data_IF_003243724319
#
_entry.id   IF_003243724319
#
_cell.length_a   1.000
_cell.length_b   1.000
_cell.length_c   1.000
_cell.angle_alpha   90.00
_cell.angle_beta   90.00
_cell.angle_gamma   90.00
#
_symmetry.space_group_name_H-M   'P 1'
#
loop_
_entity.id
_entity.type
_entity.pdbx_description
1 polymer ?
#
# COMPACT_ATOMS: atom_id res chain seq x y z
N UNK A 1 -61.90 -9.58 27.99
CA UNK A 1 -62.42 -9.32 27.22
C UNK A 1 -61.79 -7.53 27.01
N UNK A 2 -60.56 -7.27 25.54
CA UNK A 2 -60.46 -6.15 25.32
C UNK A 2 -60.50 -4.93 25.87
N UNK A 3 -59.46 -3.92 25.69
CA UNK A 3 -58.60 -3.72 24.83
C UNK A 3 -57.83 -2.34 25.90
N UNK A 4 -56.32 -2.43 24.90
CA UNK A 4 -55.53 -0.83 25.64
C UNK A 4 -55.74 0.29 24.74
N UNK A 5 -55.42 1.23 25.44
CA UNK A 5 -54.93 2.54 24.56
C UNK A 5 -53.74 3.20 25.46
N UNK A 6 -52.51 2.75 25.18
CA UNK A 6 -51.31 3.84 25.19
C UNK A 6 -51.34 4.76 24.62
N UNK A 7 -51.55 5.93 24.83
CA UNK A 7 -51.21 7.40 24.83
C UNK A 7 -49.56 7.61 24.50
N UNK A 8 -48.77 7.69 23.51
CA UNK A 8 -47.49 7.83 22.89
C UNK A 8 -47.77 9.01 22.49
N UNK A 9 -47.49 10.52 23.22
CA UNK A 9 -46.96 11.94 22.89
C UNK A 9 -46.14 11.83 21.76
N UNK A 10 -46.11 12.04 20.45
CA UNK A 10 -44.98 12.38 19.72
C UNK A 10 -44.42 13.52 19.30
N UNK A 11 -43.45 13.77 20.00
CA UNK A 11 -42.60 14.93 19.35
C UNK A 11 -41.97 15.39 18.28
N UNK A 12 -42.60 16.13 17.39
CA UNK A 12 -41.69 15.60 16.34
C UNK A 12 -40.51 17.14 16.03
N UNK A 13 -39.37 16.52 15.66
CA UNK A 13 -38.20 17.00 15.22
C UNK A 13 -37.85 16.84 13.93
N UNK A 14 -38.01 17.34 12.95
CA UNK A 14 -37.74 16.74 11.54
C UNK A 14 -36.65 17.74 11.28
N UNK A 15 -35.40 17.04 11.21
CA UNK A 15 -34.37 17.24 10.40
C UNK A 15 -34.03 16.57 9.20
N UNK A 16 -34.48 17.41 7.80
CA UNK A 16 -34.26 16.73 6.88
C UNK A 16 -32.48 16.76 6.06
N UNK A 17 -32.56 15.48 7.11
CA UNK A 17 -31.11 14.53 6.36
C UNK A 17 -31.67 13.86 5.19
N UNK A 18 -31.15 14.94 3.66
CA UNK A 18 -30.96 13.76 2.25
C UNK A 18 -30.07 12.79 2.43
N UNK A 19 -30.62 11.90 3.05
CA UNK A 19 -29.52 10.81 2.37
C UNK A 19 -29.39 9.68 1.33
N UNK A 20 -28.31 10.72 0.74
CA UNK A 20 -27.37 9.52 -0.09
C UNK A 20 -27.19 8.12 0.90
N UNK A 21 -27.95 7.22 0.33
CA UNK A 21 -27.76 5.87 1.12
C UNK A 21 -26.66 5.55 -0.12
N UNK A 22 -25.05 5.93 -0.33
CA UNK A 22 -24.55 4.73 -0.84
C UNK A 22 -23.75 4.24 0.36
N UNK A 23 -24.60 3.08 0.63
CA UNK A 23 -23.50 1.88 1.05
C UNK A 23 -22.27 1.47 -0.08
N UNK A 24 -21.16 1.74 0.68
CA UNK A 24 -19.98 1.05 -0.58
C UNK A 24 -20.30 -0.35 -0.74
N UNK A 25 -20.89 -0.58 -1.52
CA UNK A 25 -20.85 -2.06 -2.44
C UNK A 25 -19.66 -2.56 -2.57
N UNK A 26 -19.28 -3.29 -1.73
CA UNK A 26 -18.02 -3.97 -2.23
C UNK A 26 -18.46 -5.35 -3.59
N UNK A 27 -17.56 -5.29 -4.42
CA UNK A 27 -17.87 -5.49 -5.63
C UNK A 27 -18.59 -7.04 -5.52
N UNK A 28 -19.71 -7.18 -6.66
CA UNK A 28 -19.85 -8.43 -6.61
C UNK A 28 -18.51 -9.46 -6.95
N UNK A 29 -19.12 -11.19 -6.42
CA UNK A 29 -18.18 -11.88 -6.73
C UNK A 29 -17.87 -12.33 -8.71
N UNK A 30 -19.01 -11.60 -8.95
CA UNK A 30 -19.02 -12.07 -10.63
C UNK A 30 -18.17 -11.08 -11.03
N UNK A 31 -18.12 -9.81 -10.50
CA UNK A 31 -17.14 -8.31 -10.72
C UNK A 31 -15.92 -8.66 -10.48
N UNK A 32 -15.70 -9.09 -9.29
CA UNK A 32 -14.22 -9.54 -8.70
C UNK A 32 -13.72 -10.75 -9.58
N UNK A 33 -14.25 -11.77 -10.32
CA UNK A 33 -13.62 -12.86 -11.27
C UNK A 33 -13.84 -12.15 -12.68
N UNK A 34 -14.63 -11.23 -13.20
CA UNK A 34 -14.72 -9.80 -14.45
C UNK A 34 -13.15 -8.78 -14.27
N UNK A 35 -12.59 -8.70 -12.98
CA UNK A 35 -11.63 -8.20 -12.75
C UNK A 35 -10.51 -8.94 -13.14
N UNK A 36 -10.11 -9.69 -12.51
CA UNK A 36 -9.34 -11.07 -12.84
C UNK A 36 -9.21 -11.50 -14.04
N UNK A 37 -10.35 -12.45 -14.45
CA UNK A 37 -10.16 -12.10 -15.99
C UNK A 37 -9.63 -11.26 -16.99
N UNK A 38 -10.11 -10.24 -16.61
CA UNK A 38 -9.57 -9.40 -17.57
C UNK A 38 -8.01 -8.75 -17.20
N UNK A 39 -7.41 -8.63 -15.71
CA UNK A 39 -5.99 -9.03 -15.20
C UNK A 39 -5.44 -9.73 -15.88
N UNK A 40 -5.79 -10.91 -16.28
CA UNK A 40 -5.21 -12.06 -16.62
C UNK A 40 -5.48 -12.00 -18.06
N UNK A 41 -6.05 -11.27 -18.56
CA UNK A 41 -6.13 -11.17 -20.39
C UNK A 41 -5.57 -10.02 -21.02
N UNK A 42 -4.81 -9.09 -20.14
CA UNK A 42 -4.32 -8.46 -20.52
C UNK A 42 -3.09 -8.60 -20.74
N UNK A 43 -2.35 -8.94 -21.97
CA UNK A 43 -1.06 -9.23 -23.03
C UNK A 43 -0.48 -10.17 -22.40
N UNK A 44 0.41 -10.80 -23.56
CA UNK A 44 1.63 -11.69 -23.60
C UNK A 44 1.32 -12.54 -23.11
N UNK A 45 1.44 -14.04 -23.06
CA UNK A 45 2.30 -15.03 -22.73
C UNK A 45 3.91 -15.01 -22.82
N UNK A 46 4.12 -14.11 -22.62
CA UNK A 46 5.82 -13.55 -21.84
C UNK A 46 6.03 -14.92 -20.53
N UNK A 47 6.32 -16.25 -20.53
CA UNK A 47 7.26 -16.81 -19.61
C UNK A 47 8.32 -16.09 -19.37
N UNK A 48 9.00 -16.37 -18.68
CA UNK A 48 9.97 -14.88 -17.89
C UNK A 48 11.10 -15.66 -19.04
N UNK A 49 11.91 -14.67 -20.25
CA UNK A 49 12.66 -14.98 -21.00
C UNK A 49 13.89 -14.35 -19.87
N UNK A 50 15.50 -14.60 -20.34
CA UNK A 50 16.32 -14.58 -18.97
C UNK A 50 16.56 -13.17 -19.25
N UNK A 51 16.14 -12.20 -19.75
CA UNK A 51 16.05 -10.67 -19.66
C UNK A 51 15.93 -10.14 -18.21
N UNK A 52 15.35 -10.57 -17.52
CA UNK A 52 14.84 -10.45 -16.01
C UNK A 52 15.56 -9.31 -15.17
N UNK A 53 16.09 -8.37 -15.54
CA UNK A 53 16.61 -7.70 -14.94
C UNK A 53 15.94 -6.90 -13.78
N UNK A 54 16.02 -6.64 -12.70
CA UNK A 54 15.92 -6.05 -11.43
C UNK A 54 17.43 -5.06 -11.53
N UNK A 55 17.09 -3.70 -11.45
CA UNK A 55 17.64 -2.77 -11.41
C UNK A 55 17.11 -2.14 -9.76
N UNK A 56 18.52 -1.64 -8.97
CA UNK A 56 18.62 -0.90 -7.67
C UNK A 56 19.16 -0.02 -8.16
N UNK A 57 18.94 1.44 -8.08
CA UNK A 57 19.02 2.85 -8.23
C UNK A 57 19.35 3.35 -6.92
N UNK A 58 19.94 3.93 -6.67
CA UNK A 58 20.22 4.15 -5.38
C UNK A 58 20.68 6.07 -5.72
N UNK A 59 20.18 6.81 -4.59
CA UNK A 59 21.09 8.13 -4.19
C UNK A 59 21.32 8.48 -2.97
N UNK A 60 22.11 9.38 -2.68
CA UNK A 60 22.00 10.00 -0.92
C UNK A 60 21.85 11.80 -1.43
N UNK A 61 21.48 12.04 -0.53
CA UNK A 61 20.80 13.59 -0.17
C UNK A 61 22.38 14.45 -0.54
N UNK A 62 23.23 14.17 -0.73
CA UNK A 62 24.52 15.10 -0.82
C UNK A 62 25.38 14.82 -2.10
N UNK A 63 25.02 13.38 -2.94
CA UNK A 63 24.77 13.10 -4.08
C UNK A 63 23.61 12.97 -4.90
N UNK A 64 22.42 13.51 -5.10
CA UNK A 64 21.40 13.37 -5.57
C UNK A 64 21.18 12.80 -6.87
N UNK A 65 22.31 12.01 -7.74
CA UNK A 65 22.47 11.34 -8.77
C UNK A 65 22.38 9.76 -8.45
N UNK A 66 20.92 9.36 -8.99
CA UNK A 66 20.66 7.95 -9.03
C UNK A 66 22.20 6.76 -9.49
N UNK A 67 22.48 6.01 -9.01
CA UNK A 67 23.56 5.07 -9.53
C UNK A 67 22.95 3.61 -9.26
N UNK A 68 23.09 2.70 -10.76
CA UNK A 68 22.61 0.98 -10.24
C UNK A 68 24.06 1.08 -9.07
N UNK A 69 23.30 0.22 -8.23
CA UNK A 69 24.26 -0.93 -7.23
C UNK A 69 23.41 -2.30 -7.19
N UNK A 70 24.98 -3.01 -7.62
CA UNK A 70 24.24 -4.38 -8.02
C UNK A 70 24.69 -5.31 -6.54
N UNK A 71 24.03 -6.39 -6.02
CA UNK A 71 24.66 -7.34 -5.16
C UNK A 71 26.16 -7.92 -5.09
N UNK A 72 26.88 -7.28 -4.32
CA UNK A 72 28.46 -7.59 -4.20
C UNK A 72 29.13 -6.19 -4.62
N UNK A 73 28.09 -5.15 -5.14
CA UNK A 73 29.39 -4.10 -5.51
C UNK A 73 30.36 -3.42 -4.60
N UNK A 74 31.15 -3.94 -5.35
CA UNK A 74 32.81 -3.51 -4.83
C UNK A 74 33.00 -1.55 -4.29
N UNK A 75 32.06 -1.01 -5.05
CA UNK A 75 32.36 0.65 -4.72
C UNK A 75 30.80 0.86 -3.83
N UNK A 76 29.94 0.29 -3.33
CA UNK A 76 28.89 0.66 -2.76
C UNK A 76 29.29 1.34 -1.39
N UNK A 77 30.81 1.38 -0.57
CA UNK A 77 31.10 2.27 0.11
C UNK A 77 30.83 4.15 -0.14
N UNK A 78 31.82 4.18 -1.07
CA UNK A 78 31.50 5.61 -2.17
C UNK A 78 30.12 6.07 -2.95
N UNK A 79 29.17 5.14 -2.49
CA UNK A 79 28.05 5.48 -3.41
C UNK A 79 26.80 5.64 -1.95
N UNK A 80 27.00 5.36 -1.19
CA UNK A 80 26.03 5.33 0.12
C UNK A 80 26.89 6.06 1.09
N UNK A 81 26.12 7.10 1.80
CA UNK A 81 26.55 7.14 3.32
C UNK A 81 25.64 6.43 4.41
N UNK A 82 27.01 4.88 5.02
CA UNK A 82 26.58 4.50 5.39
C UNK A 82 26.39 4.40 7.37
N UNK A 83 26.04 6.22 7.13
CA UNK A 83 26.08 6.50 8.95
C UNK A 83 24.43 6.96 8.79
N UNK A 84 23.88 6.65 7.43
CA UNK A 84 22.29 7.87 7.10
C UNK A 84 21.71 5.82 6.81
N UNK A 85 20.37 6.08 7.38
CA UNK A 85 19.14 4.74 7.35
C UNK A 85 19.12 4.41 5.61
N UNK A 86 18.89 3.54 5.36
CA UNK A 86 18.23 3.42 3.66
C UNK A 86 17.11 2.94 3.63
N UNK A 87 16.22 3.58 2.41
CA UNK A 87 14.74 3.46 2.17
C UNK A 87 15.39 2.57 0.51
N UNK A 88 14.37 1.71 1.28
CA UNK A 88 14.23 0.88 -0.60
C UNK A 88 12.50 1.33 -1.24
N UNK A 89 12.47 1.68 -2.24
CA UNK A 89 10.87 1.75 -3.10
C UNK A 89 10.72 0.63 -3.80
N UNK A 90 9.62 -0.22 -3.64
CA UNK A 90 9.08 -0.79 -4.59
C UNK A 90 8.05 -0.71 -4.92
N UNK A 91 8.01 -0.44 -6.21
CA UNK A 91 6.53 -0.32 -7.02
C UNK A 91 5.66 -1.48 -7.56
N UNK A 92 4.25 -1.79 -7.85
CA UNK A 92 3.55 -2.45 -8.24
C UNK A 92 3.54 -3.15 -9.94
N UNK A 93 2.46 -4.09 -9.89
CA UNK A 93 2.49 -4.55 -11.15
C UNK A 93 1.82 -3.05 -12.41
N UNK A 94 2.42 -3.37 -13.88
CA UNK A 94 2.18 -2.28 -14.47
C UNK A 94 3.01 -1.25 -14.36
N UNK A 95 3.77 -0.70 -12.92
CA UNK A 95 4.60 0.07 -12.85
C UNK A 95 6.38 0.42 -13.02
N UNK A 96 6.65 1.61 -12.87
CA UNK A 96 7.97 1.56 -13.22
C UNK A 96 8.73 3.25 -12.24
N UNK A 97 9.77 2.99 -12.14
CA UNK A 97 9.91 4.40 -10.80
C UNK A 97 9.75 5.72 -11.93
N UNK A 98 9.37 5.26 -13.51
CA UNK A 98 9.76 6.74 -14.06
C UNK A 98 8.06 7.36 -14.16
N UNK A 99 7.07 6.72 -13.65
CA UNK A 99 5.81 6.92 -13.40
C UNK A 99 5.72 8.24 -12.50
N UNK A 100 4.72 9.07 -12.80
CA UNK A 100 4.18 10.41 -11.85
C UNK A 100 4.37 9.98 -10.69
N UNK A 101 3.24 9.09 -10.12
CA UNK A 101 2.98 9.13 -8.66
C UNK A 101 4.71 8.65 -8.05
N UNK A 102 5.30 7.62 -8.59
CA UNK A 102 6.72 7.23 -8.02
C UNK A 102 7.45 8.25 -8.42
N UNK A 103 7.70 9.28 -8.84
CA UNK A 103 8.60 10.21 -9.45
C UNK A 103 7.94 11.69 -7.85
N UNK A 104 6.97 11.77 -7.85
CA UNK A 104 6.23 12.86 -6.78
C UNK A 104 6.90 12.10 -5.61
N UNK A 105 6.49 10.66 -4.91
CA UNK A 105 6.99 9.65 -3.83
C UNK A 105 8.50 10.00 -3.73
N UNK A 106 9.47 9.53 -4.54
CA UNK A 106 11.07 10.22 -4.75
C UNK A 106 11.77 11.10 -4.13
N UNK A 107 10.98 12.11 -4.85
CA UNK A 107 11.44 13.33 -5.35
C UNK A 107 10.83 14.24 -3.41
N UNK A 108 9.57 14.07 -2.81
CA UNK A 108 9.30 14.19 -1.72
C UNK A 108 9.69 13.48 -0.24
N UNK A 109 10.68 12.40 -1.12
CA UNK A 109 11.22 11.53 0.16
C UNK A 109 12.33 12.17 0.00
N UNK A 110 13.23 12.48 -1.08
CA UNK A 110 14.53 12.55 -0.95
C UNK A 110 14.28 14.23 -0.29
N UNK A 111 13.70 15.26 0.06
CA UNK A 111 13.18 16.16 0.42
C UNK A 111 13.65 16.13 1.94
N UNK A 112 12.31 15.42 2.08
CA UNK A 112 11.96 15.27 3.50
C UNK A 112 12.48 14.18 4.52
N UNK A 113 12.88 13.01 3.96
CA UNK A 113 13.56 12.34 4.76
C UNK A 113 15.21 12.29 4.43
N UNK A 114 16.06 12.14 5.63
CA UNK A 114 17.41 12.30 5.41
C UNK A 114 17.79 10.93 5.28
N UNK A 115 17.77 10.28 3.80
CA UNK A 115 18.44 8.45 3.85
C UNK A 115 19.05 8.65 2.82
N UNK A 116 19.69 7.68 2.79
CA UNK A 116 19.70 6.70 1.38
C UNK A 116 18.48 6.40 0.90
N UNK A 117 18.66 6.66 -0.36
CA UNK A 117 17.11 6.52 -1.24
C UNK A 117 17.23 5.28 -2.71
N UNK A 118 16.79 4.24 -2.33
CA UNK A 118 16.97 3.37 -3.81
C UNK A 118 15.70 2.91 -4.55
N UNK A 119 15.42 2.84 -5.48
CA UNK A 119 14.59 2.92 -6.13
C UNK A 119 14.71 1.32 -7.10
N UNK A 120 13.89 0.56 -6.52
CA UNK A 120 13.46 -0.90 -7.26
C UNK A 120 12.82 -0.73 -8.29
N UNK A 121 13.69 -1.01 -9.75
CA UNK A 121 12.93 -0.66 -11.33
C UNK A 121 12.93 -1.96 -11.55
N UNK A 122 11.75 -2.85 -11.37
CA UNK A 122 11.53 -3.94 -12.35
C UNK A 122 10.50 -4.24 -13.07
N UNK A 123 10.27 -3.23 -13.73
CA UNK A 123 9.18 -3.09 -14.78
C UNK A 123 9.17 -4.22 -15.80
N UNK A 124 10.53 -4.73 -16.29
CA UNK A 124 10.63 -6.02 -17.36
C UNK A 124 9.94 -7.11 -16.57
N UNK A 125 9.66 -7.42 -15.28
CA UNK A 125 8.57 -8.47 -14.93
C UNK A 125 7.30 -8.16 -14.53
N UNK A 126 7.21 -6.88 -14.18
CA UNK A 126 6.29 -6.09 -13.33
C UNK A 126 5.14 -6.11 -14.68
N UNK A 127 5.39 -6.01 -15.62
CA UNK A 127 4.59 -5.72 -16.98
C UNK A 127 3.65 -7.13 -17.42
N UNK A 128 4.87 -8.21 -16.89
CA UNK A 128 4.05 -10.02 -17.29
C UNK A 128 2.61 -10.00 -16.60
N UNK A 129 1.65 -11.22 -17.34
CA UNK A 129 0.46 -11.20 -16.67
C UNK A 129 0.63 -11.44 -15.34
N UNK A 130 -0.71 -10.94 -14.72
CA UNK A 130 -0.55 -10.58 -13.59
C UNK A 130 -0.72 -12.12 -12.40
N UNK A 131 -1.73 -13.13 -13.04
CA UNK A 131 -0.91 -14.71 -12.26
C UNK A 131 0.44 -15.11 -12.26
N UNK A 132 0.71 -14.51 -13.48
CA UNK A 132 2.47 -15.41 -13.51
C UNK A 132 3.22 -14.52 -12.59
N UNK A 133 3.15 -12.97 -12.43
CA UNK A 133 3.78 -12.16 -11.41
C UNK A 133 3.63 -12.29 -10.66
N UNK A 134 2.51 -12.23 -9.73
CA UNK A 134 1.97 -12.91 -8.65
C UNK A 134 2.31 -14.40 -7.94
N UNK A 135 2.61 -15.32 -8.62
CA UNK A 135 2.94 -16.98 -8.19
C UNK A 135 4.24 -16.59 -8.06
N UNK A 136 4.85 -15.91 -9.44
CA UNK A 136 6.67 -16.09 -9.58
C UNK A 136 7.43 -14.93 -9.02
N UNK A 137 6.63 -14.17 -9.88
CA UNK A 137 7.77 -12.60 -9.95
C UNK A 137 7.60 -11.94 -8.61
N UNK A 138 6.96 -11.70 -7.56
CA UNK A 138 7.26 -11.04 -6.90
C UNK A 138 7.76 -11.96 -5.80
N UNK A 139 8.04 -13.50 -5.64
CA UNK A 139 8.97 -14.46 -4.70
C UNK A 139 10.58 -14.50 -5.63
N UNK A 140 10.41 -13.63 -6.89
CA UNK A 140 12.17 -14.10 -7.93
C UNK A 140 12.44 -12.28 -7.29
N UNK A 141 11.60 -11.26 -7.03
CA UNK A 141 12.41 -9.85 -7.04
C UNK A 141 12.38 -10.15 -5.64
N UNK A 142 11.72 -10.41 -4.68
CA UNK A 142 11.87 -10.59 -3.34
C UNK A 142 13.53 -11.29 -3.41
N UNK A 143 13.36 -12.70 -3.65
CA UNK A 143 14.57 -12.84 -3.86
C UNK A 143 15.68 -12.25 -4.18
N UNK A 144 15.79 -11.38 -4.95
CA UNK A 144 17.08 -10.95 -5.43
C UNK A 144 17.13 -9.50 -4.85
N UNK A 145 16.17 -8.72 -4.01
CA UNK A 145 16.28 -7.48 -3.07
C UNK A 145 16.87 -8.28 -1.84
N UNK A 146 16.40 -9.47 -1.15
CA UNK A 146 16.92 -10.23 0.49
C UNK A 146 18.37 -10.49 -0.36
N UNK A 147 18.69 -10.88 -1.58
CA UNK A 147 20.54 -10.77 -1.61
C UNK A 147 20.93 -9.05 -1.38
N UNK A 148 20.89 -8.11 -1.82
CA UNK A 148 20.76 -7.30 -1.97
C UNK A 148 20.94 -6.47 -0.34
N UNK A 149 19.67 -6.27 0.89
CA UNK A 149 19.33 -6.06 1.63
C UNK A 149 20.58 -6.69 2.77
N UNK A 150 20.73 -8.29 2.43
CA UNK A 150 21.56 -9.14 3.09
C UNK A 150 23.63 -8.53 3.12
N UNK A 151 23.37 -8.00 1.79
CA UNK A 151 24.61 -7.52 1.28
C UNK A 151 24.87 -6.09 1.89
N UNK A 152 23.92 -5.22 2.06
CA UNK A 152 24.46 -4.23 2.61
C UNK A 152 24.23 -4.48 4.35
N UNK A 153 23.64 -5.20 4.49
CA UNK A 153 24.09 -5.69 5.98
C UNK A 153 25.78 -6.01 6.33
N UNK A 154 25.91 -6.76 5.78
CA UNK A 154 27.53 -7.26 5.68
C UNK A 154 28.78 -6.33 5.36
N UNK A 155 28.20 -4.85 4.69
CA UNK A 155 28.92 -3.87 4.80
C UNK A 155 28.93 -2.79 5.64
N UNK A 156 28.02 -3.07 6.49
CA UNK A 156 28.21 -2.67 8.06
C UNK A 156 26.59 -1.56 8.29
N UNK A 157 25.50 -1.98 7.21
CA UNK A 157 24.26 -1.19 7.40
C UNK A 157 23.43 -2.55 8.88
N UNK A 158 22.76 -1.67 9.97
CA UNK A 158 21.97 -2.27 10.24
C UNK A 158 20.61 -2.92 9.80
N UNK A 159 19.99 -4.08 10.23
CA UNK A 159 19.18 -4.37 9.68
C UNK A 159 17.96 -3.03 10.29
N UNK A 160 17.90 -2.79 11.50
CA UNK A 160 16.71 -1.38 12.15
C UNK A 160 17.05 -0.27 11.24
N UNK A 161 18.21 0.04 10.90
CA UNK A 161 18.33 1.01 10.06
C UNK A 161 17.85 1.20 8.34
N UNK A 162 17.21 -0.18 7.95
CA UNK A 162 16.53 -0.50 6.75
C UNK A 162 15.22 -0.49 6.87
N UNK A 163 14.46 0.79 5.87
CA UNK A 163 13.25 0.38 5.57
C UNK A 163 13.02 -0.02 4.11
N UNK A 164 11.51 -0.07 3.86
CA UNK A 164 11.26 -0.92 2.81
C UNK A 164 9.69 -0.01 2.19
N UNK A 165 9.68 0.22 1.21
CA UNK A 165 8.20 0.96 1.13
C UNK A 165 7.52 0.28 -0.33
N UNK A 166 6.42 -0.28 0.05
CA UNK A 166 5.83 -1.59 -1.09
C UNK A 166 4.71 -0.90 -1.67
N UNK A 167 4.47 -1.12 -3.27
CA UNK A 167 3.19 -0.39 -3.44
C UNK A 167 2.32 -1.31 -4.13
N UNK A 168 0.91 -2.15 -3.92
CA UNK A 168 0.34 -3.44 -4.56
C UNK A 168 1.51 -4.45 -4.49
N UNK A 169 1.43 -5.12 -5.66
CA UNK A 169 2.42 -6.05 -5.10
C UNK A 169 3.48 -6.02 -4.79
N UNK A 170 4.37 -4.77 -5.19
CA UNK A 170 5.66 -4.17 -4.09
C UNK A 170 5.24 -4.20 -2.23
N UNK A 171 4.48 -4.07 -2.24
CA UNK A 171 4.11 -4.23 -0.56
C UNK A 171 4.49 -6.14 -0.17
N UNK A 172 3.99 -7.01 -1.15
CA UNK A 172 4.13 -8.56 -0.88
C UNK A 172 5.66 -8.73 -0.94
N UNK A 173 6.24 -7.95 -2.16
CA UNK A 173 7.76 -8.11 -2.49
C UNK A 173 8.44 -7.76 -0.95
N UNK A 174 8.44 -6.31 -0.32
CA UNK A 174 8.89 -5.86 0.84
C UNK A 174 8.80 -6.50 2.04
N UNK A 175 7.37 -7.73 2.24
CA UNK A 175 7.33 -8.62 2.96
C UNK A 175 8.36 -9.53 3.22
N UNK A 176 8.19 -10.07 1.55
CA UNK A 176 9.04 -11.48 1.79
C UNK A 176 10.67 -10.97 1.96
N UNK A 177 11.11 -9.83 1.72
CA UNK A 177 12.10 -9.39 1.78
C UNK A 177 12.50 -9.41 3.78
N UNK A 178 11.48 -9.00 4.47
CA UNK A 178 11.31 -8.59 5.44
C UNK A 178 11.11 -10.38 6.05
N UNK A 179 10.57 -10.55 6.01
CA UNK A 179 10.44 -12.64 6.31
C UNK A 179 11.86 -13.40 5.96
N UNK A 180 12.75 -13.09 4.39
CA UNK A 180 14.10 -13.70 4.48
C UNK A 180 14.99 -13.04 5.50
N UNK A 181 14.89 -12.10 6.06
CA UNK A 181 15.77 -11.38 6.86
C UNK A 181 15.28 -12.02 8.54
N UNK A 182 14.15 -12.74 8.90
CA UNK A 182 13.54 -12.95 10.18
C UNK A 182 13.04 -11.88 10.52
N UNK A 183 12.48 -11.01 10.06
CA UNK A 183 11.29 -9.70 10.50
C UNK A 183 12.43 -8.57 11.09
N UNK A 184 14.08 -8.48 10.88
CA UNK A 184 14.52 -7.70 11.49
C UNK A 184 14.98 -6.08 11.04
N UNK A 185 14.29 -6.24 9.24
CA UNK A 185 13.96 -4.66 8.96
C UNK A 185 13.78 -4.02 10.01
N UNK A 186 13.95 -2.43 10.08
CA UNK A 186 13.54 -1.51 10.58
C UNK A 186 11.90 -0.98 10.44
N UNK A 187 11.53 -1.16 9.09
CA UNK A 187 9.98 -0.88 9.06
C UNK A 187 9.88 -1.06 7.84
N UNK A 188 8.24 -1.76 7.19
CA UNK A 188 8.00 -1.94 6.36
C UNK A 188 6.81 -0.70 5.91
N UNK A 189 6.25 -0.07 5.26
CA UNK A 189 5.11 0.61 4.39
C UNK A 189 4.90 0.25 3.70
N UNK A 190 3.02 -0.85 3.90
CA UNK A 190 2.63 -1.08 2.12
C UNK A 190 1.56 -0.40 1.55
N UNK A 191 2.00 0.04 1.19
CA UNK A 191 0.71 1.21 0.02
C UNK A 191 -0.24 0.52 -0.37
N UNK A 192 -1.44 0.23 -0.41
CA UNK A 192 -2.30 -0.53 -0.36
C UNK A 192 -2.32 -2.11 -0.88
N UNK A 193 -1.40 -3.07 0.38
CA UNK A 193 -0.95 -4.16 -0.45
C UNK A 193 -1.99 -5.00 -1.17
N UNK A 194 -2.14 -5.24 -2.22
CA UNK A 194 -2.76 -5.79 -3.26
C UNK A 194 -3.33 -6.93 -2.98
N UNK A 195 -4.81 -7.51 -3.13
CA UNK A 195 -5.47 -8.64 -2.59
C UNK A 195 -5.87 -9.79 -3.73
N UNK A 196 -5.64 -9.35 -4.86
CA UNK A 196 -6.09 -10.45 -5.92
C UNK A 196 -4.98 -11.40 -5.87
N UNK A 197 -4.93 -12.82 -5.58
CA UNK A 197 -4.15 -13.74 -5.86
C UNK A 197 -3.34 -13.52 -4.62
N UNK A 198 -3.38 -13.07 -3.32
CA UNK A 198 -3.12 -12.83 -2.32
C UNK A 198 -4.33 -13.62 -0.87
N UNK A 199 -5.14 -12.56 -1.00
CA UNK A 199 -6.12 -12.86 -0.05
C UNK A 199 -7.74 -12.73 -0.76
N UNK A 200 -8.04 -12.86 -2.05
CA UNK A 200 -8.96 -13.33 -2.74
C UNK A 200 -8.30 -13.80 -4.06
N UNK A 201 -9.18 -15.15 -4.97
CA UNK A 201 -10.20 -15.60 -3.79
C UNK A 201 -9.96 -15.92 -2.86
N UNK A 202 -8.59 -17.22 -2.60
CA UNK A 202 -8.30 -17.65 -0.91
C UNK A 202 -7.21 -16.85 -0.96
N UNK A 203 -6.96 -17.47 0.87
CA UNK A 203 -5.65 -17.01 1.23
C UNK A 203 -4.64 -17.36 1.33
N UNK A 204 -3.51 -16.65 0.40
CA UNK A 204 -2.15 -17.66 0.63
C UNK A 204 -1.59 -18.21 1.80
N UNK A 205 -1.76 -17.18 2.43
CA UNK A 205 -1.50 -17.13 3.87
C UNK A 205 0.18 -16.22 4.21
N UNK A 206 0.09 -16.05 5.56
CA UNK A 206 1.26 -14.56 6.27
C UNK A 206 2.36 -14.97 5.33
N UNK A 207 3.00 -16.27 5.38
CA UNK A 207 4.13 -17.10 4.62
C UNK A 207 4.49 -16.34 3.11
N UNK A 208 3.26 -16.01 2.83
CA UNK A 208 3.23 -15.65 1.27
C UNK A 208 2.99 -14.37 0.74
N UNK A 209 2.47 -13.30 1.72
CA UNK A 209 2.19 -12.12 1.24
C UNK A 209 2.68 -11.19 2.80
N UNK A 210 2.20 -10.01 2.67
CA UNK A 210 3.13 -8.87 3.63
C UNK A 210 2.04 -9.54 4.88
N UNK A 211 2.84 -9.38 5.91
CA UNK A 211 2.51 -9.77 7.14
C UNK A 211 3.20 -8.90 8.46
N UNK A 212 2.33 -8.71 9.55
CA UNK A 212 2.92 -7.70 10.93
C UNK A 212 4.37 -8.26 11.48
N UNK A 213 4.67 -9.35 10.95
CA UNK A 213 6.29 -9.97 11.49
C UNK A 213 7.21 -9.90 10.64
N UNK A 214 6.66 -9.12 8.95
CA UNK A 214 8.29 -9.06 8.53
C UNK A 214 8.96 -7.56 8.55
N UNK A 215 8.60 -7.06 9.68
CA UNK A 215 10.20 -5.82 10.46
C UNK A 215 9.30 -5.67 11.60
N UNK A 216 10.30 -4.99 12.40
CA UNK A 216 10.11 -4.43 13.59
C UNK A 216 8.86 -3.67 13.84
N UNK A 217 8.40 -2.88 12.67
CA UNK A 217 7.15 -2.24 12.27
C UNK A 217 6.48 -2.37 10.90
N UNK A 218 5.36 -2.65 10.68
CA UNK A 218 4.74 -2.58 9.46
C UNK A 218 3.55 -2.05 9.32
N UNK A 219 3.46 -0.77 8.51
CA UNK A 219 2.21 0.17 8.53
C UNK A 219 1.44 -0.14 7.23
N UNK A 220 0.53 -0.47 7.21
CA UNK A 220 -0.25 -0.57 6.06
C UNK A 220 -1.21 0.52 5.59
N UNK A 221 -1.59 1.20 4.60
CA UNK A 221 -2.49 2.16 3.98
C UNK A 221 -3.34 1.51 3.05
N UNK A 222 -4.76 1.50 3.21
CA UNK A 222 -5.87 0.88 2.48
C UNK A 222 -6.43 2.21 1.59
N UNK A 223 -6.46 2.27 0.61
CA UNK A 223 -7.48 2.70 -0.47
C UNK A 223 -7.86 2.23 -1.83
N UNK A 224 -7.88 0.84 -1.64
CA UNK A 224 -8.77 0.38 -2.42
C UNK A 224 -9.33 -1.21 -1.80
N UNK A 225 -9.22 -1.44 -0.73
CA UNK A 225 -9.95 -2.49 0.14
C UNK A 225 -10.94 -3.50 0.09
N UNK A 226 -11.02 -4.69 -0.65
CA UNK A 226 -11.93 -5.72 -0.80
C UNK A 226 -12.17 -5.69 -2.70
N UNK A 227 -11.44 -4.41 -3.21
CA UNK A 227 -10.97 -4.88 -4.60
C UNK A 227 -10.10 -4.76 -5.51
N UNK A 228 -9.17 -4.43 -5.86
CA UNK A 228 -7.38 -4.51 -5.63
C UNK A 228 -6.82 -4.38 -4.91
N UNK A 229 -7.32 -3.89 -3.47
CA UNK A 229 -5.92 -4.48 -2.34
C UNK A 229 -6.73 -5.33 -1.12
N UNK A 230 -5.99 -5.81 -0.45
CA UNK A 230 -6.56 -7.21 0.90
C UNK A 230 -7.45 -6.21 1.43
N UNK A 231 -8.43 -6.96 1.72
CA UNK A 231 -9.56 -6.62 2.92
C UNK A 231 -8.89 -6.75 4.73
N UNK A 232 -8.29 -7.46 4.55
CA UNK A 232 -7.44 -8.12 5.41
C UNK A 232 -6.16 -7.24 6.42
N UNK A 233 -6.41 -6.61 7.78
CA UNK A 233 -5.10 -6.03 8.05
C UNK A 233 -3.34 -7.06 7.37
N UNK A 234 -2.65 -6.23 7.10
CA UNK A 234 -1.49 -6.65 7.27
C UNK A 234 -0.05 -6.49 7.54
N UNK A 235 -0.48 -5.05 8.81
CA UNK A 235 0.72 -4.39 9.58
C UNK A 235 -0.03 -4.71 10.78
N UNK A 236 1.11 -4.26 11.83
CA UNK A 236 1.01 -3.94 13.13
C UNK A 236 0.20 -2.43 13.14
N UNK A 237 0.43 -1.58 12.76
CA UNK A 237 -0.86 -0.76 12.00
C UNK A 237 -1.48 -0.38 11.19
N UNK A 238 -2.89 -0.53 11.24
CA UNK A 238 -3.40 -0.61 9.45
C UNK A 238 -4.07 0.74 9.02
N UNK A 239 -3.99 1.64 8.36
CA UNK A 239 -5.06 2.83 8.19
C UNK A 239 -5.75 2.84 6.95
N UNK A 240 -7.08 2.64 7.39
CA UNK A 240 -7.98 2.16 6.63
C UNK A 240 -8.90 3.62 5.93
N UNK A 241 -8.25 4.24 4.53
CA UNK A 241 -8.58 5.73 4.40
C UNK A 241 -10.24 6.11 3.76
N UNK A 242 -11.10 6.67 4.21
CA UNK A 242 -11.78 6.83 3.91
C UNK A 242 -12.78 6.05 3.72
N UNK A 243 -13.99 5.22 3.86
CA UNK A 243 -15.04 4.40 3.90
C UNK A 243 -14.24 3.10 3.98
N UNK A 244 -13.46 2.53 4.99
CA UNK A 244 -12.68 1.63 4.90
C UNK A 244 -11.57 1.21 4.29
N UNK A 245 -11.03 2.62 3.87
CA UNK A 245 -10.53 2.16 2.53
C UNK A 245 -10.89 1.88 1.49
N UNK A 246 -12.37 1.83 0.85
CA UNK A 246 -12.96 0.75 0.04
C UNK A 246 -12.84 2.34 -1.08
N UNK A 247 -13.05 1.72 -2.49
CA UNK A 247 -12.81 2.42 -3.60
C UNK A 247 -14.47 3.40 -3.43
N UNK A 248 -14.17 3.96 -4.55
CA UNK A 248 -13.80 4.90 -4.84
C UNK A 248 -12.71 5.85 -3.61
N UNK A 249 -11.73 6.36 -4.22
CA UNK A 249 -11.35 7.07 -3.13
C UNK A 249 -11.84 8.17 -3.40
N UNK A 250 -11.79 9.73 -2.86
CA UNK A 250 -12.15 11.19 -3.11
C UNK A 250 -11.63 11.41 -4.71
N UNK A 251 -12.04 11.78 -5.55
CA UNK A 251 -11.68 12.17 -6.70
C UNK A 251 -10.84 10.86 -7.77
N UNK A 252 -11.53 9.84 -7.54
CA UNK A 252 -11.78 9.06 -8.39
C UNK A 252 -12.96 8.49 -9.16
N UNK A 253 -14.39 9.21 -8.73
CA UNK A 253 -15.21 8.73 -8.80
C UNK A 253 -15.58 8.53 -10.65
N UNK A 254 -15.07 9.90 -10.84
CA UNK A 254 -14.92 10.18 -12.63
C UNK A 254 -13.48 9.70 -13.30
N UNK A 255 -12.83 8.72 -12.70
CA UNK A 255 -11.62 8.39 -13.80
C UNK A 255 -11.34 7.89 -14.80
N UNK A 256 -12.44 7.84 -15.58
CA UNK A 256 -12.88 7.21 -16.99
C UNK A 256 -13.92 8.46 -18.21
N UNK A 257 -13.31 8.97 -18.71
CA UNK A 257 -14.54 9.23 -19.69
C UNK A 257 -14.89 8.43 -20.50
N UNK A 258 -14.41 7.31 -20.88
CA UNK A 258 -15.22 5.88 -21.43
C UNK A 258 -16.55 5.44 -20.80
N UNK A 259 -17.70 5.40 -22.05
CA UNK A 259 -18.75 4.79 -22.23
C UNK A 259 -19.31 3.43 -21.55
N UNK A 260 -18.05 2.38 -21.03
CA UNK A 260 -17.91 1.70 -20.56
C UNK A 260 -18.14 1.50 -19.19
N UNK A 261 -19.04 1.38 -18.61
CA UNK A 261 -19.24 0.92 -16.85
C UNK A 261 -18.38 -0.34 -16.19
N UNK A 262 -17.36 -0.71 -17.04
CA UNK A 262 -16.58 -2.39 -16.49
C UNK A 262 -15.34 -1.46 -16.42
N UNK A 263 -15.18 -0.58 -17.66
CA UNK A 263 -13.93 0.37 -17.74
C UNK A 263 -13.72 1.47 -17.09
N UNK A 264 -14.81 2.21 -16.81
CA UNK A 264 -15.11 3.24 -15.74
C UNK A 264 -14.46 2.57 -14.31
N UNK A 265 -15.95 1.91 -14.16
CA UNK A 265 -15.21 1.48 -12.38
C UNK A 265 -13.60 0.80 -12.55
N UNK A 266 -12.96 -0.02 -13.76
CA UNK A 266 -11.93 -0.37 -13.26
C UNK A 266 -11.06 0.41 -12.85
N UNK A 267 -10.75 1.75 -13.89
CA UNK A 267 -10.31 3.18 -13.94
C UNK A 267 -9.99 3.70 -12.36
N UNK A 268 -11.29 3.72 -12.48
CA UNK A 268 -12.05 4.24 -10.65
C UNK A 268 -10.76 3.39 -9.68
N UNK A 269 -11.09 2.07 -9.73
CA UNK A 269 -10.39 1.01 -8.44
C UNK A 269 -8.61 1.39 -8.61
N UNK A 270 -8.57 1.34 -10.18
CA UNK A 270 -6.76 1.62 -10.72
C UNK A 270 -6.60 2.78 -10.05
N UNK A 271 -7.86 3.69 -9.98
CA UNK A 271 -7.24 5.25 -9.64
C UNK A 271 -6.98 5.61 -7.81
N UNK A 272 -7.77 4.83 -6.65
CA UNK A 272 -7.89 4.54 -6.10
C UNK A 272 -7.15 3.66 -5.24
N UNK A 273 -6.28 2.56 -5.90
CA UNK A 273 -5.24 1.98 -5.21
C UNK A 273 -4.05 2.95 -5.50
N UNK A 274 -3.95 3.72 -6.41
CA UNK A 274 -2.84 4.32 -6.22
C UNK A 274 -3.04 5.57 -5.41
N UNK A 275 -4.05 6.01 -4.98
CA UNK A 275 -3.76 7.03 -3.62
C UNK A 275 -3.58 6.77 -2.06
N UNK A 276 -2.93 5.54 -2.60
CA UNK A 276 -2.35 5.22 -1.30
C UNK A 276 -0.60 5.70 -1.56
N UNK A 277 -0.16 5.83 -2.58
CA UNK A 277 0.78 6.74 -2.63
C UNK A 277 1.12 8.15 -2.81
N UNK A 278 -0.38 8.93 -2.67
CA UNK A 278 -0.56 10.18 -2.96
C UNK A 278 -0.22 10.37 -1.38
N UNK A 279 -0.97 9.53 -0.60
CA UNK A 279 -1.36 10.07 1.21
C UNK A 279 -0.27 9.62 1.76
N UNK A 280 0.62 8.52 1.48
CA UNK A 280 1.63 8.42 2.19
C UNK A 280 3.06 9.64 1.47
N UNK A 281 3.03 10.24 0.46
CA UNK A 281 4.01 10.72 -0.09
C UNK A 281 3.22 12.31 0.49
N UNK A 282 2.48 12.75 0.62
CA UNK A 282 2.06 14.17 1.01
C UNK A 282 2.46 14.02 2.74
N UNK A 283 2.13 12.82 3.16
CA UNK A 283 2.32 12.72 4.60
C UNK A 283 3.77 12.43 4.69
N UNK A 284 5.17 12.78 4.25
CA UNK A 284 6.16 12.94 4.32
C UNK A 284 6.16 14.30 4.91
N UNK A 285 5.75 15.00 4.23
CA UNK A 285 5.77 16.61 4.66
C UNK A 285 5.55 16.56 6.16
N UNK A 286 6.25 17.07 7.38
CA UNK A 286 5.87 17.13 8.56
C UNK A 286 4.32 18.27 9.00
N UNK A 287 4.55 18.76 8.45
CA UNK A 287 3.26 20.12 8.54
C UNK A 287 1.95 19.14 7.67
N UNK A 288 1.78 18.07 6.87
CA UNK A 288 0.89 17.52 6.47
C UNK A 288 0.08 16.43 7.71
N UNK A 289 -1.21 16.70 8.31
CA UNK A 289 -1.33 16.20 9.51
C UNK A 289 -3.22 15.16 8.98
N UNK A 290 -2.36 13.84 8.67
CA UNK A 290 -3.59 12.98 8.49
C UNK A 290 -3.48 11.88 9.53
N UNK A 291 -4.09 12.86 10.84
CA UNK A 291 -4.54 11.86 11.97
C UNK A 291 -6.13 10.90 11.67
N UNK A 292 -5.50 10.01 12.25
CA UNK A 292 -6.73 8.52 12.11
C UNK A 292 -6.91 8.08 13.75
N UNK A 293 -8.78 7.90 13.86
CA UNK A 293 -8.80 7.19 14.90
C UNK A 293 -8.92 5.83 15.21
N UNK A 294 -8.27 5.47 16.20
CA UNK A 294 -7.99 3.62 16.71
C UNK A 294 -9.26 3.64 17.12
N UNK A 295 -9.78 2.34 15.84
CA UNK A 295 -11.29 1.64 16.51
C UNK A 295 -10.95 -0.04 16.03
N UNK A 296 -11.63 -0.79 16.58
CA UNK A 296 -12.06 -2.44 16.40
C UNK A 296 -12.06 -2.29 14.99
N UNK A 297 -13.51 -1.79 14.18
CA UNK A 297 -13.95 -1.98 13.22
C UNK A 297 -14.67 -0.46 12.39
N UNK A 298 -14.52 -0.34 11.12
CA UNK A 298 -15.35 1.21 10.34
C UNK A 298 -16.70 1.30 11.31
N UNK A 299 -17.26 0.06 10.92
CA UNK A 299 -18.61 0.29 11.35
C UNK A 299 -18.92 1.13 12.92
N UNK A 300 -17.72 0.71 13.75
CA UNK A 300 -17.84 1.39 15.06
C UNK A 300 -17.49 2.82 15.27
N UNK A 301 -16.44 3.24 13.80
CA UNK A 301 -15.82 4.05 13.95
C UNK A 301 -16.71 5.16 13.60
N UNK A 302 -17.80 5.11 12.34
CA UNK A 302 -19.13 5.80 11.95
C UNK A 302 -19.99 5.86 12.59
N UNK A 303 -20.35 4.73 13.45
CA UNK A 303 -21.22 5.31 14.95
C UNK A 303 -20.67 6.13 16.08
N UNK A 304 -19.21 6.29 15.73
CA UNK A 304 -19.12 7.27 17.23
C UNK A 304 -18.85 6.56 18.17
N UNK A 305 -18.48 5.10 18.45
CA UNK A 305 -18.84 4.41 19.33
C UNK A 305 -17.12 4.15 19.79
N UNK A 306 -15.85 4.95 19.45
CA UNK A 306 -14.49 4.91 19.38
C UNK A 306 -14.55 6.41 20.27
N UNK A 307 -14.94 6.67 21.25
CA UNK A 307 -14.86 8.07 21.85
C UNK A 307 -13.55 7.71 22.22
N UNK A 308 -12.83 6.63 23.39
CA UNK A 308 -11.59 6.56 23.49
C UNK A 308 -10.61 6.00 22.89
N UNK A 309 -10.70 5.63 21.65
CA UNK A 309 -9.75 5.51 20.77
C UNK A 309 -8.57 6.65 20.78
N UNK A 310 -7.34 5.83 20.46
CA UNK A 310 -6.07 6.71 20.27
C UNK A 310 -5.90 7.08 19.27
N UNK A 311 -5.39 8.58 18.98
CA UNK A 311 -5.47 8.81 17.49
C UNK A 311 -4.04 9.00 16.86
N UNK A 312 -3.66 8.40 15.80
CA UNK A 312 -1.89 8.17 14.93
C UNK A 312 -2.13 8.94 13.71
N UNK A 313 -0.93 9.41 13.42
CA UNK A 313 -0.56 9.88 11.91
C UNK A 313 -0.19 8.82 10.69
N UNK A 314 -1.01 8.96 10.05
CA UNK A 314 -0.33 7.92 8.56
C UNK A 314 0.62 8.22 8.30
N UNK A 315 1.66 7.58 7.72
CA UNK A 315 2.77 7.95 6.88
C UNK A 315 4.01 7.29 8.14
N UNK A 316 5.08 8.36 7.81
CA UNK A 316 6.76 8.20 8.70
C UNK A 316 6.49 8.56 9.97
N UNK A 317 5.52 10.10 10.34
CA UNK A 317 5.56 10.41 11.20
C UNK A 317 4.25 9.64 12.55
N UNK A 318 4.03 8.63 11.85
CA UNK A 318 3.21 7.70 13.28
C UNK A 318 3.90 7.72 14.58
N UNK A 319 3.35 7.43 15.61
CA UNK A 319 3.54 7.14 17.33
C UNK A 319 3.81 5.39 17.15
N UNK A 320 3.47 4.96 16.15
CA UNK A 320 3.18 3.50 15.72
C UNK A 320 2.78 2.34 16.56
N UNK A 321 1.49 2.69 16.85
CA UNK A 321 0.29 2.40 17.91
C UNK A 321 -0.31 1.23 16.99
N UNK A 322 -0.35 -0.28 17.61
CA UNK A 322 -0.87 -0.84 17.03
C UNK A 322 -2.49 -0.93 17.13
N UNK A 323 -3.44 -1.30 15.46
CA UNK A 323 -4.10 -1.55 15.41
C UNK A 323 -4.73 -0.93 14.21
N UNK A 324 -5.95 -0.71 14.05
CA UNK A 324 -6.77 -0.76 12.95
C UNK A 324 -7.81 0.81 13.18
N UNK A 325 -6.99 1.94 12.28
CA UNK A 325 -6.73 3.69 11.88
C UNK A 325 -8.10 3.98 11.17
N UNK A 326 -8.89 4.92 11.22
CA UNK A 326 -9.89 4.99 10.37
C UNK A 326 -10.25 6.84 10.50
N UNK A 327 -10.58 6.96 9.40
CA UNK A 327 -10.28 8.79 9.64
C UNK A 327 -10.69 9.20 7.75
N UNK A 328 -11.62 10.21 7.79
CA UNK A 328 -11.55 10.68 6.44
C UNK A 328 -10.61 11.57 6.29
N UNK A 329 -9.96 11.52 4.91
CA UNK A 329 -8.54 12.66 5.09
C UNK A 329 -8.87 12.74 3.37
N UNK A 330 -8.73 14.22 3.42
CA UNK A 330 -9.15 15.46 1.91
C UNK A 330 -7.40 15.61 1.93
N UNK A 331 -7.41 15.90 0.74
CA UNK A 331 -6.04 15.95 0.32
C UNK A 331 -5.83 17.81 0.49
N UNK A 332 -4.94 18.65 0.72
CA UNK A 332 -4.43 20.00 1.06
C UNK A 332 -4.74 20.51 -0.36
#
# INVERSE_FOLDING_TARGET
MWKVVIVLTTLSLAAKAQHINHTPSTPSPATLNLISQKMSASKQALAFTGEEKVTILCSNRSSPSFQAIEPNDKQVLNKLDFRKPITLIVHGWNGNISKPFMRNLTQNYARYVDSNLCLVEWSNLATCEYSVVSEQGVKKVANHLTKFVRFLHRKGFAYDDMTLVGHSLGAHIAGLVGKNVDGQVGAIYGLDPAGVLFTFPLDVGEEKRLAPTDAQYVQTIYTSSGTLAMSVAAGQQNFWVNRDGAHPQPGCEDASTENDEFERMYESMGCSHRMALVYFTEALNPEVNFTMKRCYAYLMYQSGLCVLGTKDKLGIHAERISGNFYGTVVLP
#
